data_IF_507820203750
#
_entry.id   IF_507820203750
#
_cell.length_a   1.000
_cell.length_b   1.000
_cell.length_c   1.000
_cell.angle_alpha   90.00
_cell.angle_beta   90.00
_cell.angle_gamma   90.00
#
_symmetry.space_group_name_H-M   'P 1'
#
loop_
_entity.id
_entity.type
_entity.pdbx_description
1 polymer ?
#
# COMPACT_ATOMS: atom_id res chain seq x y z
N UNK A 1 14.51 0.27 -5.15
CA UNK A 1 13.68 -0.97 -5.27
C UNK A 1 13.28 -1.45 -6.52
N UNK A 2 13.16 -2.51 -6.99
CA UNK A 2 12.31 -3.40 -7.49
C UNK A 2 10.54 -3.53 -7.60
N UNK A 3 9.74 -2.97 -8.43
CA UNK A 3 8.50 -3.48 -8.90
C UNK A 3 7.81 -4.62 -7.86
N UNK A 4 8.71 -5.74 -8.48
CA UNK A 4 8.52 -6.72 -7.99
C UNK A 4 8.56 -7.43 -6.68
N UNK A 5 9.54 -6.71 -6.20
CA UNK A 5 10.11 -6.76 -4.60
C UNK A 5 9.05 -5.56 -3.92
N UNK A 6 8.01 -4.31 -4.18
CA UNK A 6 7.50 -4.07 -3.49
C UNK A 6 6.49 -4.94 -3.54
N UNK A 7 5.67 -5.87 -4.14
CA UNK A 7 4.86 -7.02 -4.85
C UNK A 7 5.02 -7.85 -3.43
N UNK A 8 6.24 -8.18 -4.20
CA UNK A 8 6.31 -9.24 -2.53
C UNK A 8 6.30 -8.25 -1.14
N UNK A 9 6.41 -7.44 -0.78
CA UNK A 9 6.53 -7.03 0.92
C UNK A 9 4.74 -6.76 1.00
N UNK A 10 4.44 -5.95 -0.11
CA UNK A 10 2.83 -5.82 0.28
C UNK A 10 1.93 -7.34 0.14
N UNK A 11 2.27 -7.97 -0.57
CA UNK A 11 1.82 -9.94 -0.28
C UNK A 11 2.05 -10.24 1.22
N UNK A 12 3.23 -10.04 1.85
CA UNK A 12 3.58 -10.27 2.90
C UNK A 12 2.36 -9.35 4.14
N UNK A 13 2.23 -7.98 3.73
CA UNK A 13 1.63 -7.58 4.59
C UNK A 13 0.34 -7.32 4.58
N UNK A 14 -0.27 -8.06 3.13
CA UNK A 14 -1.94 -8.68 3.42
C UNK A 14 -1.65 -9.90 3.67
N UNK A 15 -0.97 -11.06 3.76
CA UNK A 15 -1.14 -12.17 4.32
C UNK A 15 -0.88 -12.18 5.21
N UNK A 16 -0.60 -10.95 5.98
CA UNK A 16 -0.26 -11.19 7.80
C UNK A 16 0.40 -12.06 7.98
N UNK A 17 0.99 -12.57 7.55
CA UNK A 17 1.86 -13.98 7.39
C UNK A 17 2.93 -14.04 8.81
N UNK A 18 3.45 -12.84 9.42
CA UNK A 18 4.34 -12.20 10.16
C UNK A 18 3.95 -11.35 11.21
N UNK A 19 4.83 -11.64 12.38
CA UNK A 19 4.82 -10.57 13.45
C UNK A 19 4.43 -9.03 13.32
N UNK A 20 3.66 -8.50 14.09
CA UNK A 20 2.99 -6.96 14.36
C UNK A 20 4.26 -5.98 13.71
N UNK A 21 5.64 -6.41 14.57
CA UNK A 21 6.49 -5.79 14.33
C UNK A 21 7.05 -6.30 13.28
N UNK A 22 7.49 -6.88 11.85
CA UNK A 22 7.87 -7.65 10.65
C UNK A 22 6.94 -6.68 10.16
N UNK A 23 5.51 -6.74 10.28
CA UNK A 23 4.72 -5.70 9.01
C UNK A 23 4.99 -4.33 9.39
N UNK A 24 5.04 -3.87 10.63
CA UNK A 24 5.65 -2.64 10.79
C UNK A 24 6.34 -2.26 9.89
N UNK A 25 7.82 -2.42 9.93
CA UNK A 25 9.41 -3.02 9.36
C UNK A 25 8.87 -2.40 8.08
N UNK A 26 8.24 -4.01 7.46
CA UNK A 26 8.03 -4.22 5.99
C UNK A 26 6.81 -3.05 5.36
N UNK A 27 6.11 -2.53 5.90
CA UNK A 27 5.23 -1.36 5.74
C UNK A 27 5.68 0.07 5.31
N UNK A 28 6.99 0.21 6.45
CA UNK A 28 7.83 1.39 6.55
C UNK A 28 9.09 1.16 5.12
N UNK A 29 9.34 -0.14 5.23
CA UNK A 29 9.86 -0.06 3.82
C UNK A 29 9.55 0.17 2.63
N UNK A 30 7.95 -0.32 2.18
CA UNK A 30 7.42 -0.19 1.24
C UNK A 30 7.17 1.29 0.98
N UNK A 31 7.06 2.16 1.96
CA UNK A 31 6.27 3.73 2.37
C UNK A 31 7.87 4.29 1.65
N UNK A 32 8.76 4.42 2.24
CA UNK A 32 10.22 4.37 1.63
C UNK A 32 10.66 4.45 0.07
N UNK A 33 10.05 3.36 -0.22
CA UNK A 33 10.22 3.18 -1.52
C UNK A 33 9.20 3.31 -2.57
N UNK A 34 8.06 3.96 -2.33
CA UNK A 34 7.47 4.63 -3.03
C UNK A 34 7.45 6.37 -2.67
N UNK A 35 6.98 7.00 -4.15
CA UNK A 35 6.41 8.10 -4.15
C UNK A 35 5.10 8.31 -3.45
N UNK A 36 4.52 7.76 -3.09
CA UNK A 36 2.79 7.78 -2.14
C UNK A 36 3.40 7.73 -0.85
N UNK A 37 2.90 9.25 -0.01
CA UNK A 37 2.83 9.24 0.80
C UNK A 37 1.92 7.80 1.54
N UNK A 38 2.59 7.01 2.72
CA UNK A 38 1.19 6.06 2.93
C UNK A 38 0.72 5.46 2.03
N UNK A 39 1.71 4.78 1.36
CA UNK A 39 1.66 3.57 -0.03
C UNK A 39 1.04 2.45 0.79
N UNK A 40 1.22 1.76 1.71
CA UNK A 40 0.89 1.19 2.33
C UNK A 40 -0.40 1.11 3.22
N UNK A 41 -0.97 1.72 3.35
CA UNK A 41 -1.97 2.12 3.90
C UNK A 41 -3.30 1.95 2.27
N UNK A 42 -2.64 2.02 1.10
CA UNK A 42 -3.71 1.37 -0.15
C UNK A 42 -4.32 0.21 -0.11
N UNK A 43 -3.22 -0.59 0.73
CA UNK A 43 -3.86 -2.06 0.56
C UNK A 43 -4.88 -2.41 2.21
N UNK A 44 -5.47 -1.37 2.63
CA UNK A 44 -6.13 -1.78 3.81
C UNK A 44 -7.47 -0.40 3.22
N UNK A 45 -7.05 0.43 2.85
CA UNK A 45 -7.76 1.90 2.73
C UNK A 45 -7.57 2.64 1.18
N UNK A 46 -8.66 3.02 0.64
CA UNK A 46 -8.51 3.41 -0.96
C UNK A 46 -7.68 4.97 -0.23
N UNK A 47 -7.04 5.65 -1.02
CA UNK A 47 -6.72 7.17 -1.30
C UNK A 47 -7.65 8.03 -0.46
N UNK A 48 -8.55 8.01 -1.74
CA UNK A 48 -10.11 8.87 -0.85
C UNK A 48 -10.86 8.27 0.21
N UNK A 49 -10.39 7.45 0.82
CA UNK A 49 -11.21 6.76 2.18
C UNK A 49 -12.08 7.96 2.89
N UNK A 50 -13.36 8.12 2.35
CA UNK A 50 -13.85 8.88 3.46
C UNK A 50 -14.76 7.89 4.83
N UNK A 51 -14.25 7.93 5.46
CA UNK A 51 -15.02 6.81 6.62
C UNK A 51 -16.67 7.32 6.82
N UNK A 52 -17.10 8.31 6.44
CA UNK A 52 -18.87 8.91 6.51
C UNK A 52 -19.40 7.89 4.88
N UNK A 53 -18.59 7.59 3.96
CA UNK A 53 -19.47 7.66 2.79
C UNK A 53 -18.91 6.41 1.89
N UNK A 54 -17.69 6.19 2.28
CA UNK A 54 -16.68 4.87 1.72
C UNK A 54 -16.97 3.34 2.04
N UNK A 55 -17.73 2.80 1.20
CA UNK A 55 -18.10 1.51 1.60
C UNK A 55 -16.90 0.87 1.00
N UNK A 56 -16.16 0.72 1.94
CA UNK A 56 -14.76 -0.27 2.08
C UNK A 56 -15.30 -1.92 2.35
N UNK A 57 -16.49 -2.45 2.43
CA UNK A 57 -16.93 -3.92 2.33
C UNK A 57 -16.21 -4.45 1.48
N UNK A 58 -16.23 -3.74 0.40
CA UNK A 58 -15.73 -4.78 -0.81
C UNK A 58 -14.32 -4.17 -1.55
N UNK A 59 -13.71 -3.68 -0.36
CA UNK A 59 -12.31 -3.18 -1.13
C UNK A 59 -11.18 -4.08 -0.75
N UNK A 60 -11.04 -4.74 -1.65
CA UNK A 60 -9.90 -5.94 -2.18
C UNK A 60 -9.01 -5.88 -2.96
N UNK A 61 -8.73 -4.76 -2.56
CA UNK A 61 -7.34 -4.15 -4.05
C UNK A 61 -6.74 -5.30 -4.15
N UNK A 62 -5.87 -6.01 -5.20
CA UNK A 62 -4.36 -6.29 -5.42
C UNK A 62 -3.45 -5.59 -5.31
N UNK A 63 -2.20 -5.99 -4.64
CA UNK A 63 -0.99 -5.59 -4.26
C UNK A 63 -0.55 -5.09 -5.30
N UNK A 64 -0.70 -5.72 -6.48
CA UNK A 64 0.21 -5.59 -8.04
C UNK A 64 -0.66 -3.85 -7.96
N UNK A 65 -1.70 -3.93 -7.87
CA UNK A 65 -2.76 -2.43 -8.21
C UNK A 65 -2.28 -1.45 -7.31
N UNK A 66 -2.13 -1.76 -6.38
CA UNK A 66 -1.21 -0.64 -5.10
C UNK A 66 -0.22 -0.53 -5.32
N UNK A 67 0.66 -1.17 -5.65
CA UNK A 67 2.32 -0.93 -5.95
C UNK A 67 2.09 -0.21 -6.93
N UNK A 68 1.38 -0.42 -8.20
CA UNK A 68 1.31 0.54 -9.39
C UNK A 68 0.71 1.67 -9.20
N UNK A 69 -0.36 1.76 -8.67
CA UNK A 69 -0.85 3.25 -7.88
C UNK A 69 0.19 4.20 -7.29
N UNK A 70 0.67 3.11 -6.64
CA UNK A 70 1.98 3.95 -6.02
C UNK A 70 3.09 4.52 -6.73
N UNK A 71 3.70 3.22 -7.52
CA UNK A 71 4.68 3.90 -8.21
C UNK A 71 4.34 4.98 -9.45
N UNK A 72 2.82 5.12 -10.19
CA UNK A 72 2.19 5.70 -10.75
C UNK A 72 2.13 6.98 -10.18
N UNK A 73 1.78 7.44 -8.87
CA UNK A 73 1.53 8.59 -8.11
C UNK A 73 2.17 9.74 -8.59
N UNK A 74 2.52 10.54 -9.26
CA UNK A 74 3.00 11.11 -9.50
C UNK A 74 2.44 12.33 -8.46
N UNK A 75 3.02 13.09 -7.90
CA UNK A 75 3.00 14.45 -6.58
C UNK A 75 2.98 15.25 -7.76
N UNK A 76 1.40 16.05 -7.66
CA UNK A 76 1.48 17.35 -8.39
C UNK A 76 1.95 18.28 -8.56
N UNK A 77 3.19 18.22 -9.46
CA UNK A 77 4.38 19.13 -9.54
C UNK A 77 3.33 20.42 -9.47
N UNK A 78 3.40 21.36 -8.65
CA UNK A 78 3.30 22.72 -8.58
C UNK A 78 4.63 23.36 -8.96
#
# INVERSE_FOLDING_TARGET
MTREKLIDIGRRIVACDSTEEDIDILTEMFDKNVPHPNGSNLFFYPENHNARRADISNYNPSVEEVVDKCLFHKPIQF
#
